data_IF_733264044379
#
_entry.id   IF_733264044379
#
_cell.length_a   1.000
_cell.length_b   1.000
_cell.length_c   1.000
_cell.angle_alpha   90.00
_cell.angle_beta   90.00
_cell.angle_gamma   90.00
#
_symmetry.space_group_name_H-M   'P 1'
#
loop_
_entity.id
_entity.type
_entity.pdbx_description
1 polymer ?
#
# COMPACT_ATOMS: atom_id res chain seq x y z
N UNK A 1 -4.43 -60.08 65.75
CA UNK A 1 -3.81 -59.66 64.57
C UNK A 1 -4.25 -58.10 64.57
N UNK A 2 -4.12 -56.95 65.15
CA UNK A 2 -2.89 -56.16 64.91
C UNK A 2 -3.79 -55.18 63.70
N UNK A 3 -3.62 -53.87 64.12
CA UNK A 3 -3.33 -52.89 64.40
C UNK A 3 -4.06 -51.73 63.85
N UNK A 4 -4.42 -51.27 64.86
CA UNK A 4 -4.01 -49.41 65.21
C UNK A 4 -4.32 -47.96 64.63
N UNK A 5 -4.57 -46.99 65.15
CA UNK A 5 -4.76 -45.70 64.62
C UNK A 5 -5.51 -44.67 63.70
N UNK A 6 -6.42 -44.32 64.37
CA UNK A 6 -6.26 -42.87 64.93
C UNK A 6 -6.68 -42.05 63.88
N UNK A 7 -7.90 -41.36 64.35
CA UNK A 7 -7.93 -39.81 64.70
C UNK A 7 -7.86 -38.55 62.87
N UNK A 8 -9.06 -37.71 63.28
CA UNK A 8 -8.92 -36.18 63.41
C UNK A 8 -9.10 -35.60 61.69
N UNK A 9 -10.10 -34.97 61.90
CA UNK A 9 -10.78 -34.13 61.21
C UNK A 9 -9.25 -32.96 61.30
N UNK A 10 -9.04 -32.12 60.75
CA UNK A 10 -10.05 -30.87 59.25
C UNK A 10 -8.92 -30.40 58.06
N UNK A 11 -9.85 -29.43 57.33
CA UNK A 11 -9.12 -27.94 56.49
C UNK A 11 -8.66 -28.54 55.35
N UNK A 12 -9.32 -27.48 54.62
CA UNK A 12 -9.55 -26.66 53.87
C UNK A 12 -7.75 -26.36 52.54
N UNK A 13 -8.03 -26.62 51.51
CA UNK A 13 -7.28 -25.96 50.55
C UNK A 13 -8.22 -25.26 49.48
N UNK A 14 -8.68 -24.21 49.26
CA UNK A 14 -9.67 -23.54 48.06
C UNK A 14 -8.37 -23.59 46.96
N UNK A 15 -8.90 -23.95 45.89
CA UNK A 15 -7.34 -24.16 44.89
C UNK A 15 -7.72 -23.14 44.13
N UNK A 16 -7.09 -21.89 44.77
CA UNK A 16 -6.58 -20.50 44.54
C UNK A 16 -6.75 -20.26 42.94
N UNK A 17 -7.13 -20.42 42.25
CA UNK A 17 -7.02 -19.38 40.78
C UNK A 17 -5.74 -18.37 40.88
N UNK A 18 -4.61 -19.36 40.12
CA UNK A 18 -3.64 -18.50 40.10
C UNK A 18 -3.56 -17.17 39.60
N UNK A 19 -3.54 -15.62 39.54
CA UNK A 19 -4.09 -14.72 38.78
C UNK A 19 -2.64 -14.89 37.65
N UNK A 20 -3.64 -15.20 36.54
CA UNK A 20 -3.04 -15.16 35.29
C UNK A 20 -2.21 -13.85 35.16
N UNK A 21 -0.92 -13.57 35.25
CA UNK A 21 -0.54 -12.03 35.07
C UNK A 21 -0.51 -11.08 33.90
N UNK A 22 -1.37 -10.36 34.72
CA UNK A 22 -2.38 -9.07 33.11
C UNK A 22 -0.99 -8.62 32.75
N UNK A 23 0.36 -8.32 32.91
CA UNK A 23 1.35 -7.57 32.72
C UNK A 23 2.11 -7.94 31.66
N UNK A 24 2.57 -9.05 31.09
CA UNK A 24 2.95 -9.67 30.47
C UNK A 24 1.97 -9.89 28.94
N UNK A 25 0.58 -9.76 28.98
CA UNK A 25 0.15 -9.99 27.83
C UNK A 25 -0.02 -8.65 27.53
N UNK A 26 -0.01 -7.28 27.83
CA UNK A 26 0.26 -6.12 27.70
C UNK A 26 1.36 -5.52 26.99
N UNK A 27 2.29 -6.01 27.39
CA UNK A 27 3.73 -5.10 27.20
C UNK A 27 3.90 -6.06 25.98
N UNK A 28 3.24 -7.33 25.68
CA UNK A 28 3.19 -7.95 24.20
C UNK A 28 2.52 -7.38 22.93
N UNK A 29 1.40 -7.27 23.98
CA UNK A 29 0.45 -6.37 22.84
C UNK A 29 1.23 -5.23 22.62
N UNK A 30 2.00 -4.37 23.31
CA UNK A 30 2.66 -3.06 22.57
C UNK A 30 3.60 -2.77 21.76
N UNK A 31 4.46 -4.00 22.30
CA UNK A 31 5.80 -4.11 21.57
C UNK A 31 5.27 -5.08 19.98
N UNK A 32 4.42 -6.41 19.87
CA UNK A 32 3.73 -6.58 18.67
C UNK A 32 3.17 -5.31 17.54
N UNK A 33 2.49 -4.34 18.23
CA UNK A 33 1.48 -3.34 17.78
C UNK A 33 2.63 -2.30 17.27
N UNK A 34 3.88 -2.18 18.27
CA UNK A 34 4.81 -0.77 17.68
C UNK A 34 5.71 -1.95 16.31
N UNK A 35 6.08 -3.00 16.78
CA UNK A 35 6.81 -3.88 15.70
C UNK A 35 6.31 -3.72 13.98
N UNK A 36 4.34 -4.30 14.05
CA UNK A 36 4.02 -4.35 13.32
C UNK A 36 3.86 -2.77 12.71
N UNK A 37 3.56 -1.55 13.16
CA UNK A 37 3.73 -0.30 12.29
C UNK A 37 4.91 0.37 11.79
N UNK A 38 5.89 -0.11 12.54
CA UNK A 38 7.59 0.23 11.91
C UNK A 38 7.57 -0.61 10.45
N UNK A 39 7.48 -1.67 10.38
CA UNK A 39 7.11 -2.46 9.40
C UNK A 39 6.28 -2.08 8.41
N UNK A 40 5.01 -1.44 8.43
CA UNK A 40 4.39 -0.65 7.86
C UNK A 40 4.96 0.41 7.08
N UNK A 41 5.86 1.11 7.80
CA UNK A 41 6.45 2.59 7.71
C UNK A 41 7.76 2.16 6.65
N UNK A 42 8.25 0.86 6.96
CA UNK A 42 9.17 0.21 6.15
C UNK A 42 8.76 -0.19 4.46
N UNK A 43 8.17 -0.89 4.76
CA UNK A 43 6.95 -1.19 3.48
C UNK A 43 6.62 -0.12 2.84
N UNK A 44 6.20 1.04 3.19
CA UNK A 44 5.70 2.01 2.38
C UNK A 44 6.87 2.71 1.83
N UNK A 45 8.06 2.67 2.34
CA UNK A 45 9.22 3.39 1.60
C UNK A 45 9.88 2.68 0.59
N UNK A 46 9.85 1.07 0.97
CA UNK A 46 10.16 -0.24 -0.39
C UNK A 46 9.78 0.02 -1.13
N UNK A 47 7.95 0.33 -0.88
CA UNK A 47 7.07 0.40 -1.97
C UNK A 47 7.31 1.86 -3.32
N UNK A 48 7.26 2.57 -2.11
CA UNK A 48 7.70 4.00 -2.95
C UNK A 48 8.86 3.80 -3.98
N UNK A 49 9.69 3.14 -3.55
CA UNK A 49 10.75 2.96 -3.93
C UNK A 49 10.94 2.32 -5.30
N UNK A 50 9.92 1.03 -5.76
CA UNK A 50 9.54 0.18 -6.48
C UNK A 50 8.77 0.87 -7.22
N UNK A 51 7.87 1.73 -6.92
CA UNK A 51 6.89 2.86 -7.91
C UNK A 51 8.02 3.16 -8.45
N UNK A 52 8.71 4.15 -7.54
CA UNK A 52 9.71 5.23 -8.64
C UNK A 52 10.62 4.05 -10.08
N UNK A 53 10.79 3.20 -9.46
CA UNK A 53 11.87 2.03 -10.67
C UNK A 53 10.74 2.38 -11.84
N UNK A 54 9.73 1.39 -11.44
CA UNK A 54 8.67 0.94 -12.57
C UNK A 54 8.55 2.05 -13.12
N UNK A 55 7.81 3.74 -13.00
CA UNK A 55 7.93 4.14 -13.30
C UNK A 55 8.60 5.12 -14.29
N UNK A 56 9.98 5.12 -13.64
CA UNK A 56 11.43 5.43 -13.94
C UNK A 56 11.66 4.61 -15.84
N UNK A 57 11.67 3.20 -15.17
CA UNK A 57 11.84 2.42 -16.38
C UNK A 57 10.59 3.00 -17.87
N UNK A 58 9.13 3.04 -17.70
CA UNK A 58 8.66 3.88 -18.64
C UNK A 58 9.06 4.86 -19.46
N UNK A 59 9.56 5.86 -17.88
CA UNK A 59 10.03 7.12 -18.84
C UNK A 59 11.07 7.27 -19.91
N UNK A 60 12.03 6.19 -19.50
CA UNK A 60 13.40 6.41 -19.89
C UNK A 60 12.95 5.46 -21.23
N UNK A 61 11.77 4.95 -21.52
CA UNK A 61 11.75 3.70 -22.59
C UNK A 61 12.40 2.36 -23.03
N UNK A 62 12.83 1.78 -21.16
CA UNK A 62 13.84 0.96 -21.81
C UNK A 62 13.01 -0.56 -21.85
N UNK A 63 11.81 -0.56 -22.15
CA UNK A 63 11.45 -2.15 -22.60
C UNK A 63 10.17 -1.57 -23.30
N UNK A 64 10.45 -1.73 -24.58
CA UNK A 64 8.82 -1.47 -25.46
C UNK A 64 8.19 0.17 -25.32
N UNK A 65 8.72 1.07 -26.63
CA UNK A 65 7.80 1.94 -26.79
C UNK A 65 7.37 0.84 -28.19
N UNK A 66 6.33 0.12 -28.35
CA UNK A 66 5.66 -0.62 -29.06
C UNK A 66 6.65 -0.86 -30.74
N UNK A 67 5.84 -1.05 -31.78
CA UNK A 67 6.54 -0.81 -33.12
C UNK A 67 6.17 0.12 -33.43
N UNK A 68 6.68 1.20 -34.47
CA UNK A 68 6.82 2.22 -34.76
C UNK A 68 5.02 2.03 -35.84
N UNK A 69 4.18 2.70 -35.21
CA UNK A 69 2.87 2.48 -36.34
C UNK A 69 2.64 2.81 -37.73
N UNK A 70 2.74 1.98 -38.76
CA UNK A 70 3.40 2.05 -39.92
C UNK A 70 2.42 3.16 -40.25
N UNK A 71 2.49 3.98 -40.89
CA UNK A 71 1.39 4.83 -41.20
C UNK A 71 1.43 4.31 -42.64
N UNK A 72 -0.08 5.01 -43.13
CA UNK A 72 -0.27 4.62 -44.63
C UNK A 72 0.25 5.61 -45.28
N UNK A 73 0.97 6.44 -45.15
CA UNK A 73 2.35 7.58 -45.53
C UNK A 73 3.40 7.41 -45.09
N UNK A 74 4.25 5.95 -44.82
CA UNK A 74 5.66 6.19 -45.20
C UNK A 74 6.14 6.26 -46.31
N UNK A 75 5.65 6.13 -47.26
CA UNK A 75 6.21 6.20 -48.74
C UNK A 75 6.92 7.78 -49.25
N UNK A 76 5.93 9.02 -48.65
CA UNK A 76 5.69 10.38 -48.97
C UNK A 76 6.62 11.68 -48.19
N UNK A 77 6.69 10.66 -47.09
CA UNK A 77 7.54 11.63 -46.30
C UNK A 77 8.74 11.41 -45.83
N UNK A 78 9.45 10.05 -46.17
CA UNK A 78 10.64 9.92 -45.90
C UNK A 78 10.61 9.06 -44.15
N UNK A 79 12.03 8.55 -43.93
CA UNK A 79 12.00 8.46 -42.52
C UNK A 79 11.85 9.26 -41.68
N UNK A 80 10.94 10.41 -41.00
CA UNK A 80 11.49 11.40 -40.10
C UNK A 80 11.19 10.26 -38.83
N UNK A 81 12.48 10.97 -37.81
CA UNK A 81 13.06 10.40 -36.40
C UNK A 81 11.78 10.43 -35.25
N UNK A 82 11.52 9.22 -34.62
CA UNK A 82 10.70 9.45 -33.93
C UNK A 82 11.06 9.91 -32.82
N UNK A 83 10.88 10.99 -32.06
CA UNK A 83 9.76 11.81 -32.25
C UNK A 83 10.08 13.78 -32.46
N UNK A 84 10.41 13.84 -33.59
CA UNK A 84 10.90 15.41 -33.67
C UNK A 84 9.67 16.16 -34.27
N UNK A 85 9.85 17.04 -33.01
CA UNK A 85 8.78 18.08 -33.47
C UNK A 85 8.33 19.08 -32.00
N UNK A 86 8.25 19.97 -32.23
CA UNK A 86 8.20 20.88 -30.74
C UNK A 86 6.70 20.76 -29.69
N UNK A 87 6.90 19.58 -29.20
CA UNK A 87 5.75 18.60 -28.86
C UNK A 87 6.58 18.72 -26.89
N UNK A 88 7.63 19.14 -26.64
CA UNK A 88 8.26 19.15 -25.08
C UNK A 88 7.24 18.93 -24.05
N UNK A 89 6.12 19.96 -24.48
CA UNK A 89 4.83 20.13 -23.24
C UNK A 89 3.98 19.14 -23.59
N UNK A 90 3.91 18.56 -24.27
CA UNK A 90 2.73 17.08 -24.48
C UNK A 90 3.48 16.13 -24.04
N UNK A 91 4.40 16.19 -24.50
CA UNK A 91 5.21 14.60 -23.67
C UNK A 91 5.91 14.72 -22.36
N UNK A 92 6.26 15.90 -21.78
CA UNK A 92 6.91 16.02 -20.37
C UNK A 92 5.76 16.94 -19.47
N UNK A 93 6.04 16.44 -18.49
CA UNK A 93 5.24 17.04 -16.97
C UNK A 93 6.05 18.52 -17.15
N UNK A 94 5.39 19.44 -16.21
CA UNK A 94 5.86 20.81 -16.08
C UNK A 94 7.25 21.12 -14.42
N UNK A 95 7.78 19.74 -14.54
CA UNK A 95 9.03 19.49 -14.19
C UNK A 95 10.11 18.89 -15.35
N UNK A 96 9.77 18.88 -16.45
CA UNK A 96 10.46 18.42 -17.96
C UNK A 96 10.59 16.80 -17.56
N UNK A 97 9.58 16.15 -17.02
CA UNK A 97 9.95 14.42 -17.12
C UNK A 97 8.66 14.36 -18.23
N UNK A 98 9.26 13.08 -18.24
CA UNK A 98 8.37 12.25 -19.56
C UNK A 98 6.75 11.78 -18.69
N UNK A 99 5.86 12.07 -19.39
CA UNK A 99 4.56 11.84 -18.96
C UNK A 99 4.61 10.21 -19.30
N UNK A 100 4.10 9.26 -18.05
CA UNK A 100 4.04 8.09 -18.42
C UNK A 100 2.67 7.59 -18.56
N UNK A 101 2.20 6.38 -18.41
CA UNK A 101 0.69 6.27 -19.44
C UNK A 101 0.11 5.99 -17.83
N UNK A 102 0.91 5.69 -16.32
CA UNK A 102 0.10 5.66 -15.09
C UNK A 102 0.01 7.51 -14.77
N UNK A 103 0.59 8.10 -15.51
CA UNK A 103 0.23 10.03 -14.73
C UNK A 103 -1.02 9.84 -15.81
N UNK A 104 -0.80 9.29 -16.97
CA UNK A 104 -2.35 9.89 -17.99
C UNK A 104 -3.30 9.26 -17.26
N UNK A 105 -3.66 8.22 -16.86
CA UNK A 105 -4.49 7.78 -16.19
C UNK A 105 -4.89 8.04 -15.07
N UNK A 106 -4.11 8.76 -14.12
CA UNK A 106 -4.86 9.43 -12.93
C UNK A 106 -5.06 11.46 -13.24
N UNK A 107 -4.88 12.11 -14.64
CA UNK A 107 -4.66 12.84 -15.04
C UNK A 107 -6.11 12.54 -16.08
N UNK A 108 -6.70 11.97 -16.41
CA UNK A 108 -7.63 11.68 -17.62
C UNK A 108 -9.01 12.09 -16.68
N UNK A 109 -9.87 12.37 -17.32
CA UNK A 109 -10.80 13.57 -16.95
C UNK A 109 -12.14 13.37 -17.86
N UNK A 110 -13.30 12.81 -17.55
CA UNK A 110 -14.56 12.59 -18.25
C UNK A 110 -16.13 12.94 -17.77
N UNK A 111 -16.61 13.69 -17.99
CA UNK A 111 -17.77 14.15 -17.71
C UNK A 111 -18.50 13.19 -16.78
N UNK A 112 -19.45 13.46 -15.28
CA UNK A 112 -20.02 12.88 -14.61
C UNK A 112 -20.73 12.21 -15.12
N UNK A 113 -21.33 10.76 -14.91
CA UNK A 113 -22.51 10.22 -15.11
C UNK A 113 -23.46 10.87 -14.74
N UNK A 114 -23.79 11.60 -13.79
CA UNK A 114 -24.98 12.55 -13.37
C UNK A 114 -24.68 13.99 -13.49
N UNK A 115 -24.40 13.98 -14.77
CA UNK A 115 -24.08 15.47 -14.79
C UNK A 115 -23.46 16.73 -14.53
N UNK A 116 -23.02 16.38 -13.28
CA UNK A 116 -22.15 17.00 -12.89
C UNK A 116 -20.43 17.20 -12.95
N UNK A 117 -19.70 18.17 -13.46
CA UNK A 117 -18.43 17.99 -13.20
C UNK A 117 -17.81 16.91 -14.17
N UNK A 118 -16.15 16.79 -13.91
CA UNK A 118 -15.45 16.21 -14.62
C UNK A 118 -14.74 15.56 -13.35
N UNK A 119 -15.34 13.79 -13.41
CA UNK A 119 -14.46 12.92 -12.58
C UNK A 119 -13.22 12.33 -13.46
N UNK A 120 -12.54 11.85 -12.57
CA UNK A 120 -11.30 11.01 -12.58
C UNK A 120 -11.79 9.46 -12.74
N UNK A 121 -11.03 8.29 -13.66
CA UNK A 121 -11.11 7.36 -13.40
C UNK A 121 -11.21 6.39 -11.69
N UNK A 122 -11.71 5.54 -12.03
CA UNK A 122 -12.27 4.63 -10.95
C UNK A 122 -11.08 3.55 -10.83
N UNK A 123 -10.70 3.10 -9.60
CA UNK A 123 -9.91 1.78 -9.63
C UNK A 123 -10.20 1.26 -10.57
N UNK A 124 -11.08 0.27 -11.17
CA UNK A 124 -11.20 -0.75 -12.01
C UNK A 124 -10.99 -0.25 -13.50
N UNK A 125 -11.41 1.02 -13.93
CA UNK A 125 -10.96 1.54 -14.66
C UNK A 125 -9.86 2.16 -15.22
N UNK A 126 -8.96 2.66 -14.41
CA UNK A 126 -7.63 2.80 -14.16
C UNK A 126 -7.05 1.43 -14.65
N UNK A 127 -7.13 0.31 -13.92
CA UNK A 127 -6.72 -1.05 -14.78
C UNK A 127 -7.18 -1.18 -15.80
N UNK A 128 -8.01 -1.23 -16.28
CA UNK A 128 -8.36 -1.44 -17.58
C UNK A 128 -7.60 -0.07 -18.53
N UNK A 129 -7.41 0.75 -18.48
CA UNK A 129 -6.68 1.79 -19.17
C UNK A 129 -5.06 1.53 -19.18
N UNK A 130 -4.90 1.24 -18.17
CA UNK A 130 -3.62 0.50 -18.14
C UNK A 130 -2.59 -0.38 -18.88
N UNK A 131 -4.59 -1.71 -18.78
CA UNK A 131 -4.07 -2.80 -19.87
C UNK A 131 -4.37 -2.70 -21.36
N UNK A 132 -5.10 -1.64 -21.90
CA UNK A 132 -5.03 -1.12 -23.32
C UNK A 132 -3.50 -0.13 -23.44
N UNK A 133 -3.04 0.25 -22.72
CA UNK A 133 -1.27 0.65 -23.21
C UNK A 133 -0.85 -0.23 -23.15
N UNK A 134 -0.67 -1.50 -23.44
CA UNK A 134 0.01 -2.89 -22.96
C UNK A 134 1.77 -2.28 -22.30
N UNK A 135 1.65 -1.32 -21.64
CA UNK A 135 3.06 -1.09 -20.59
C UNK A 135 3.02 -1.64 -19.43
N UNK A 136 3.92 -3.15 -19.42
CA UNK A 136 4.50 -3.63 -17.99
C UNK A 136 4.77 -2.84 -17.01
N UNK A 137 5.52 -1.87 -17.27
CA UNK A 137 5.97 -1.03 -16.02
C UNK A 137 4.80 -0.06 -15.49
N UNK A 138 3.85 0.39 -15.75
CA UNK A 138 2.56 0.84 -15.46
C UNK A 138 1.81 0.22 -15.32
N UNK A 139 1.52 -0.93 -15.51
CA UNK A 139 1.01 -2.07 -14.98
C UNK A 139 1.47 -3.27 -13.72
N UNK A 140 2.26 -2.99 -13.58
CA UNK A 140 3.00 -3.10 -12.15
C UNK A 140 4.03 -2.18 -11.34
N UNK A 141 3.86 -0.88 -11.74
CA UNK A 141 3.72 0.34 -10.64
C UNK A 141 2.22 0.48 -10.02
N UNK A 142 1.00 0.03 -11.10
CA UNK A 142 -0.09 0.13 -10.01
C UNK A 142 -0.18 -1.20 -9.57
N UNK A 143 0.04 -2.31 -9.72
CA UNK A 143 -0.16 -3.08 -8.51
C UNK A 143 0.31 -2.66 -7.49
N UNK A 144 1.70 -1.99 -7.09
CA UNK A 144 2.60 -1.59 -6.25
C UNK A 144 1.47 -0.51 -5.92
N UNK A 145 1.04 0.51 -6.29
CA UNK A 145 0.26 1.32 -5.73
C UNK A 145 -1.00 0.66 -4.67
N UNK A 146 -1.95 -0.19 -5.31
CA UNK A 146 -2.20 -0.93 -4.52
C UNK A 146 -2.31 -1.34 -3.32
N UNK A 147 -0.94 -2.05 -3.93
CA UNK A 147 -0.39 -2.59 -2.26
C UNK A 147 0.07 -1.65 -1.42
N UNK A 148 0.64 -0.44 -1.65
CA UNK A 148 0.84 0.96 -0.83
C UNK A 148 -0.24 1.25 -0.31
N UNK A 149 -1.39 1.67 -0.78
CA UNK A 149 -2.50 1.91 -0.62
C UNK A 149 -3.02 1.10 0.76
N UNK A 150 -3.01 -0.01 0.54
CA UNK A 150 -3.63 -1.69 1.41
C UNK A 150 -2.65 -0.93 2.80
N UNK A 151 -1.02 -1.10 2.91
CA UNK A 151 -0.52 -1.21 3.95
C UNK A 151 -1.01 0.68 4.63
N UNK A 152 -1.02 1.67 4.06
CA UNK A 152 -1.40 2.95 4.26
C UNK A 152 -2.80 2.75 5.29
N UNK A 153 -3.53 2.27 4.67
CA UNK A 153 -5.30 1.67 5.32
C UNK A 153 -4.11 0.74 6.62
N UNK A 154 -3.22 -0.10 6.85
CA UNK A 154 -2.94 -0.81 7.83
C UNK A 154 -2.10 -0.05 8.90
N UNK A 155 -1.88 0.87 8.47
CA UNK A 155 -1.00 1.50 9.35
C UNK A 155 -1.77 2.67 10.31
N UNK A 156 -2.65 3.05 9.23
CA UNK A 156 -3.76 3.74 9.97
C UNK A 156 -4.39 3.23 11.14
N UNK A 157 -4.88 1.56 11.09
CA UNK A 157 -5.43 0.86 11.99
C UNK A 157 -4.45 0.62 13.27
N UNK A 158 -3.57 0.57 13.05
CA UNK A 158 -2.38 0.51 13.70
C UNK A 158 -2.13 1.79 14.70
N UNK A 159 -2.48 3.13 14.18
CA UNK A 159 -2.39 4.24 14.84
C UNK A 159 -3.17 4.26 16.09
N UNK A 160 -4.41 3.94 15.48
CA UNK A 160 -5.60 3.72 16.51
C UNK A 160 -5.52 2.99 17.32
N UNK A 161 -4.76 1.71 17.21
CA UNK A 161 -4.17 0.41 18.19
C UNK A 161 -3.66 0.97 19.21
N UNK A 162 -2.56 1.68 18.87
CA UNK A 162 -1.63 2.57 20.13
C UNK A 162 -1.83 3.32 20.38
N UNK A 163 -3.16 4.53 20.03
CA UNK A 163 -3.82 5.29 20.62
C UNK A 163 -4.83 5.09 22.37
N UNK A 164 -5.34 3.50 21.28
CA UNK A 164 -6.17 2.58 22.50
C UNK A 164 -5.21 2.12 23.62
N UNK A 165 -4.17 1.27 23.42
CA UNK A 165 -3.11 0.94 24.26
C UNK A 165 -3.07 1.97 25.29
N UNK A 166 -2.36 3.41 24.61
CA UNK A 166 -1.74 4.25 25.45
C UNK A 166 -3.28 4.82 26.49
N UNK A 167 -3.98 5.00 26.26
CA UNK A 167 -5.43 5.61 26.76
C UNK A 167 -5.54 4.15 27.90
N UNK A 168 -5.54 2.95 27.38
CA UNK A 168 -5.30 1.67 28.40
C UNK A 168 -3.90 1.90 29.37
N UNK A 169 -3.05 2.07 29.25
CA UNK A 169 -2.08 2.54 30.06
C UNK A 169 -2.15 3.72 30.97
N UNK A 170 -2.72 4.51 30.68
CA UNK A 170 -2.76 6.01 31.30
C UNK A 170 -4.25 5.94 32.04
N UNK A 171 -4.86 4.93 32.06
CA UNK A 171 -6.21 4.74 32.97
C UNK A 171 -5.87 3.36 34.31
N UNK A 172 -4.56 2.85 33.80
CA UNK A 172 -4.01 1.87 34.99
C UNK A 172 -3.18 2.82 35.72
N UNK A 173 -2.92 3.98 35.43
CA UNK A 173 -1.85 4.76 36.39
C UNK A 173 -2.48 5.61 37.06
N UNK A 174 -3.97 6.04 36.54
CA UNK A 174 -4.98 6.56 37.80
C UNK A 174 -5.21 5.90 38.64
N UNK A 175 -5.00 6.14 40.26
CA UNK A 175 -5.91 5.54 41.07
C UNK A 175 -7.15 5.68 41.23
#
# INVERSE_FOLDING_TARGET
MTDLFTDAHPERWALGKQPEKPHMNFERKVVITLAAHETCLQQIKRLTRIIGVCIGKCQNGYDQIGPRPASAHDDILGILPWPNGEHHEILHDEQHRRKTHIWGAFQHREPSSCGYGMVGLQIDEIADFLADQECVHCTRAWHFILERKRVKKDLGHLRLSIRGLGKSALKKLIP
#
